data_IF_508096546647
#
_entry.id   IF_508096546647
#
_cell.length_a   1.000
_cell.length_b   1.000
_cell.length_c   1.000
_cell.angle_alpha   90.00
_cell.angle_beta   90.00
_cell.angle_gamma   90.00
#
_symmetry.space_group_name_H-M   'P 1'
#
loop_
_entity.id
_entity.type
_entity.pdbx_description
1 polymer ?
#
# COMPACT_ATOMS: atom_id res chain seq x y z
N UNK A 1 -0.38 7.63 -18.26
CA UNK A 1 0.35 6.41 -16.80
C UNK A 1 -0.72 5.89 -16.50
N UNK A 2 -0.48 5.16 -16.12
CA UNK A 2 -1.77 3.98 -15.77
C UNK A 2 -2.20 4.21 -14.30
N UNK A 3 -3.96 4.05 -14.34
CA UNK A 3 -4.77 4.51 -13.62
C UNK A 3 -5.16 2.72 -13.20
N UNK A 4 -3.97 2.25 -12.66
CA UNK A 4 -3.99 0.49 -12.12
C UNK A 4 -5.05 0.51 -11.43
N UNK A 5 -4.74 1.64 -9.96
CA UNK A 5 -5.56 1.41 -8.79
C UNK A 5 -6.95 1.40 -8.89
N UNK A 6 -7.42 2.79 -10.03
CA UNK A 6 -8.59 2.85 -10.12
C UNK A 6 -9.63 1.87 -11.21
N UNK A 7 -8.73 1.15 -11.63
CA UNK A 7 -8.91 0.01 -12.53
C UNK A 7 -9.33 -1.14 -11.46
N UNK A 8 -8.35 -1.38 -10.72
CA UNK A 8 -8.78 -2.77 -10.20
C UNK A 8 -9.86 -2.36 -9.10
N UNK A 9 -10.03 -0.73 -8.50
CA UNK A 9 -11.27 -0.65 -7.25
C UNK A 9 -12.93 -0.79 -8.70
N UNK A 10 -12.46 -0.20 -9.46
CA UNK A 10 -14.20 -0.51 -9.80
C UNK A 10 -13.61 -2.36 -10.40
N UNK A 11 -12.57 -3.13 -10.72
CA UNK A 11 -12.86 -4.70 -11.36
C UNK A 11 -13.74 -5.46 -9.31
N UNK A 12 -12.68 -5.02 -8.69
CA UNK A 12 -12.93 -5.66 -7.26
C UNK A 12 -14.56 -5.32 -7.08
N UNK A 13 -15.45 -3.79 -7.29
CA UNK A 13 -16.59 -3.58 -7.03
C UNK A 13 -17.51 -4.64 -7.91
N UNK A 14 -17.44 -4.69 -9.54
CA UNK A 14 -18.02 -5.49 -9.88
C UNK A 14 -17.94 -7.12 -10.11
N UNK A 15 -16.77 -7.40 -9.24
CA UNK A 15 -16.52 -8.94 -8.79
C UNK A 15 -17.53 -9.05 -8.18
N UNK A 16 -17.51 -8.19 -7.00
CA UNK A 16 -18.52 -8.54 -5.31
C UNK A 16 -19.60 -7.66 -6.07
N UNK A 17 -20.39 -7.36 -7.13
CA UNK A 17 -21.25 -6.93 -7.61
C UNK A 17 -21.88 -5.91 -6.88
N UNK A 18 -21.02 -5.07 -5.63
CA UNK A 18 -21.43 -3.88 -5.07
C UNK A 18 -22.06 -2.69 -6.23
N UNK A 19 -22.92 -1.55 -5.82
CA UNK A 19 -22.63 -0.73 -6.54
C UNK A 19 -21.91 1.05 -5.63
N UNK A 20 -21.94 1.82 -6.48
CA UNK A 20 -21.01 2.96 -5.27
C UNK A 20 -21.42 2.91 -4.03
N UNK A 21 -22.92 2.61 -3.91
CA UNK A 21 -23.80 3.36 -2.82
C UNK A 21 -23.33 2.07 -1.53
N UNK A 22 -23.30 0.96 -2.14
CA UNK A 22 -23.37 -0.36 -1.22
C UNK A 22 -21.53 -0.34 -0.46
N UNK A 23 -21.17 0.12 -1.40
CA UNK A 23 -19.40 0.77 -0.89
C UNK A 23 -19.15 1.33 -0.15
N UNK A 24 -19.66 2.36 -0.18
CA UNK A 24 -20.04 3.52 0.60
C UNK A 24 -20.37 3.63 2.26
N UNK A 25 -21.50 2.95 1.94
CA UNK A 25 -22.18 1.81 3.01
C UNK A 25 -20.79 1.67 3.97
N UNK A 26 -20.36 0.25 3.23
CA UNK A 26 -19.54 -0.68 4.12
C UNK A 26 -18.02 0.11 4.52
N UNK A 27 -17.96 1.41 3.79
CA UNK A 27 -16.52 1.87 3.96
C UNK A 27 -16.22 3.15 4.87
N UNK A 28 -17.95 3.93 4.82
CA UNK A 28 -17.70 5.02 5.07
C UNK A 28 -17.79 6.38 4.50
N UNK A 29 -17.51 6.03 3.10
CA UNK A 29 -16.92 7.02 2.45
C UNK A 29 -17.62 7.40 1.34
N UNK A 30 -17.38 8.61 1.09
CA UNK A 30 -18.53 9.14 -0.42
C UNK A 30 -18.80 7.91 -1.29
N UNK A 31 -20.01 8.10 -2.27
CA UNK A 31 -19.57 7.22 -3.05
C UNK A 31 -18.78 8.11 -4.57
N UNK A 32 -19.17 9.67 -4.74
CA UNK A 32 -18.84 10.40 -5.65
C UNK A 32 -17.38 10.16 -5.53
N UNK A 33 -16.50 9.73 -4.60
CA UNK A 33 -15.15 9.93 -4.11
C UNK A 33 -15.07 8.66 -4.60
N UNK A 34 -15.60 7.36 -4.21
CA UNK A 34 -15.17 6.18 -4.95
C UNK A 34 -15.28 6.06 -6.24
N UNK A 35 -16.01 6.88 -6.99
CA UNK A 35 -16.30 6.84 -8.35
C UNK A 35 -14.55 7.44 -8.81
N UNK A 36 -14.42 8.73 -8.32
CA UNK A 36 -13.57 9.79 -8.44
C UNK A 36 -11.84 8.41 -8.53
N UNK A 37 -12.27 7.66 -7.63
CA UNK A 37 -11.00 6.52 -7.31
C UNK A 37 -10.86 6.03 -8.67
N UNK A 38 -11.91 5.50 -8.81
CA UNK A 38 -11.88 4.56 -9.55
C UNK A 38 -11.49 5.22 -11.47
N UNK A 39 -11.91 6.56 -11.73
CA UNK A 39 -11.55 7.22 -12.57
C UNK A 39 -10.13 8.03 -12.59
N UNK A 40 -9.52 7.64 -11.22
CA UNK A 40 -8.20 8.55 -11.06
C UNK A 40 -8.29 9.89 -11.47
N UNK A 41 -9.46 10.46 -11.29
CA UNK A 41 -10.05 11.78 -11.74
C UNK A 41 -11.38 12.54 -10.47
N UNK A 42 -10.61 13.65 -9.87
CA UNK A 42 -11.83 14.32 -9.32
C UNK A 42 -12.74 14.75 -10.50
N UNK A 43 -14.46 14.61 -10.48
CA UNK A 43 -15.06 15.33 -11.35
C UNK A 43 -15.15 16.48 -11.85
N UNK A 44 -14.65 17.07 -10.54
CA UNK A 44 -14.92 18.46 -10.09
C UNK A 44 -14.06 19.13 -10.48
N UNK A 45 -12.51 19.09 -10.00
CA UNK A 45 -10.97 19.73 -10.27
C UNK A 45 -10.26 19.49 -11.75
N UNK A 46 -10.96 18.11 -11.75
CA UNK A 46 -10.38 17.33 -13.15
C UNK A 46 -8.73 16.75 -12.55
N UNK A 47 -8.27 17.11 -11.82
CA UNK A 47 -7.37 16.46 -11.43
C UNK A 47 -6.83 15.23 -10.68
N UNK A 48 -5.95 14.58 -10.73
CA UNK A 48 -5.85 12.95 -10.11
C UNK A 48 -6.21 13.07 -8.71
N UNK A 49 -6.90 11.78 -8.38
CA UNK A 49 -7.23 11.84 -7.29
C UNK A 49 -6.41 10.36 -6.60
N UNK A 50 -5.65 10.64 -5.12
CA UNK A 50 -4.44 10.41 -4.47
C UNK A 50 -5.27 9.78 -3.03
N UNK A 51 -5.42 8.49 -2.78
CA UNK A 51 -6.46 8.14 -1.59
C UNK A 51 -5.00 7.95 -0.79
N UNK A 52 -5.79 8.35 0.94
CA UNK A 52 -4.64 8.11 2.00
C UNK A 52 -4.85 6.70 2.22
N UNK A 53 -3.68 6.20 3.20
CA UNK A 53 -3.48 5.13 3.63
C UNK A 53 -4.93 4.46 4.63
N UNK A 54 -5.32 5.51 5.27
CA UNK A 54 -7.16 4.64 5.50
C UNK A 54 -8.27 4.57 4.43
N UNK A 55 -7.61 5.43 3.41
CA UNK A 55 -8.64 5.01 2.55
C UNK A 55 -8.65 3.55 2.09
N UNK A 56 -7.23 3.31 1.72
CA UNK A 56 -6.98 2.18 1.04
C UNK A 56 -7.11 1.22 1.94
N UNK A 57 -7.38 1.16 3.28
CA UNK A 57 -7.48 0.11 4.53
C UNK A 57 -8.62 0.01 4.19
N UNK A 58 -10.19 1.41 4.22
CA UNK A 58 -11.23 0.72 4.03
C UNK A 58 -11.82 0.23 3.19
N UNK A 59 -11.16 0.25 1.92
CA UNK A 59 -11.58 -0.42 0.79
C UNK A 59 -11.25 -1.60 0.95
N UNK A 60 -9.55 -1.97 1.38
CA UNK A 60 -9.01 -3.37 1.42
C UNK A 60 -9.91 -4.33 2.16
N UNK A 61 -10.70 -3.64 3.33
CA UNK A 61 -11.68 -4.22 4.26
C UNK A 61 -12.87 -4.32 3.65
N UNK A 62 -13.52 -3.82 2.87
CA UNK A 62 -14.56 -3.83 2.02
C UNK A 62 -14.85 -4.75 0.95
N UNK A 63 -13.30 -4.44 0.26
CA UNK A 63 -13.30 -5.82 -0.69
C UNK A 63 -13.04 -7.05 -0.33
N UNK A 64 -12.65 -7.66 0.44
CA UNK A 64 -11.63 -8.64 1.07
C UNK A 64 -10.65 -8.79 0.62
N UNK A 65 -9.81 -7.82 -0.19
CA UNK A 65 -8.65 -7.69 -0.46
C UNK A 65 -7.16 -7.14 0.31
N UNK A 66 -6.23 -7.82 -0.29
CA UNK A 66 -4.74 -7.35 0.68
C UNK A 66 -4.57 -6.20 0.55
N UNK A 67 -4.69 -5.15 1.83
CA UNK A 67 -4.27 -3.77 1.49
C UNK A 67 -2.92 -3.63 0.86
N UNK A 68 -2.10 -4.36 1.37
CA UNK A 68 -0.57 -4.16 0.52
C UNK A 68 -0.46 -4.34 -0.66
N UNK A 69 -1.16 -4.84 -1.68
CA UNK A 69 -1.82 -4.97 -3.49
C UNK A 69 -2.21 -3.24 -3.60
N UNK A 70 -3.21 -2.95 -3.02
CA UNK A 70 -3.62 -1.89 -3.06
C UNK A 70 -3.00 -0.50 -3.52
N UNK A 71 -1.89 -0.84 -2.20
CA UNK A 71 -0.65 0.42 -1.49
C UNK A 71 0.68 -0.31 -2.62
N UNK A 72 0.82 -0.93 -3.42
CA UNK A 72 1.42 -1.62 -4.23
C UNK A 72 1.25 -0.62 -5.40
N UNK A 73 -0.13 -1.14 -5.62
CA UNK A 73 -0.66 0.35 -7.12
C UNK A 73 -1.10 1.41 -7.23
N UNK A 74 -0.30 2.03 -5.62
CA UNK A 74 -0.43 3.49 -5.52
C UNK A 74 0.77 4.27 -5.58
N UNK A 75 1.57 2.82 -5.62
CA UNK A 75 3.60 3.50 -5.48
C UNK A 75 3.72 3.66 -4.17
N UNK A 76 3.06 3.68 -3.19
CA UNK A 76 3.51 4.18 -2.05
C UNK A 76 4.05 2.76 -1.19
N UNK A 77 3.74 1.48 -1.94
CA UNK A 77 4.57 0.22 -1.33
C UNK A 77 5.89 0.24 -1.98
N UNK A 78 6.59 0.99 -2.30
CA UNK A 78 8.18 0.63 -2.67
C UNK A 78 8.92 0.05 -1.73
N UNK A 79 8.43 -1.16 -0.76
CA UNK A 79 9.16 -1.96 0.02
C UNK A 79 10.29 -2.72 -0.61
N UNK A 80 10.13 -3.10 -1.95
CA UNK A 80 11.17 -3.72 -2.71
C UNK A 80 12.18 -3.20 -3.18
N UNK A 81 12.09 -1.59 -2.67
CA UNK A 81 13.11 -0.64 -3.46
C UNK A 81 13.48 -0.23 -2.29
N UNK A 82 13.14 -0.23 -1.09
CA UNK A 82 13.32 0.25 -0.03
C UNK A 82 15.00 0.03 0.70
N UNK A 83 14.79 -1.35 0.60
CA UNK A 83 16.43 -1.78 0.90
C UNK A 83 17.17 -1.93 -0.13
N UNK A 84 16.76 -1.87 -1.13
CA UNK A 84 17.60 -1.08 -2.53
C UNK A 84 18.64 0.11 -2.41
N UNK A 85 17.33 0.96 -2.72
CA UNK A 85 18.03 2.06 -1.42
C UNK A 85 19.00 2.39 -0.63
N UNK A 86 18.08 1.67 0.17
CA UNK A 86 19.39 1.74 1.27
C UNK A 86 21.24 1.65 1.02
N UNK A 87 21.06 -0.13 0.23
CA UNK A 87 22.15 -0.51 -0.01
C UNK A 87 23.04 0.46 -1.29
N UNK A 88 21.83 1.27 -2.11
CA UNK A 88 22.77 2.10 -3.10
C UNK A 88 22.68 3.36 -2.95
N UNK A 89 22.63 3.49 -1.60
CA UNK A 89 23.08 5.17 -0.91
C UNK A 89 24.28 5.58 -0.97
N UNK A 90 25.20 6.33 -0.97
CA UNK A 90 26.64 6.53 -1.07
C UNK A 90 27.01 7.01 0.59
N UNK A 91 25.97 7.64 0.99
CA UNK A 91 25.66 8.39 2.64
C UNK A 91 25.31 7.21 3.66
N UNK A 92 24.72 6.06 3.37
CA UNK A 92 24.86 5.07 4.35
C UNK A 92 25.64 4.45 4.47
N UNK A 93 26.13 4.05 5.58
CA UNK A 93 27.84 3.33 5.93
C UNK A 93 27.52 2.12 5.88
N UNK A 94 28.67 1.07 5.85
CA UNK A 94 29.08 0.07 5.54
C UNK A 94 27.90 -0.94 6.49
N UNK A 95 27.93 -0.65 7.69
CA UNK A 95 27.72 -1.52 8.91
C UNK A 95 26.19 -1.84 8.25
N UNK A 96 25.23 -0.62 8.51
CA UNK A 96 23.73 -0.31 8.06
C UNK A 96 23.26 -0.90 6.91
N UNK A 97 24.74 -1.08 5.82
CA UNK A 97 24.17 -1.73 4.82
C UNK A 97 24.04 -3.50 4.78
N UNK A 98 25.36 -3.62 5.47
CA UNK A 98 25.39 -5.35 6.35
C UNK A 98 24.29 -5.80 6.72
N UNK A 99 23.89 -5.17 7.75
CA UNK A 99 22.38 -5.09 8.70
C UNK A 99 21.21 -5.54 7.42
N UNK A 100 20.86 -4.56 6.26
CA UNK A 100 20.20 -5.05 5.64
C UNK A 100 20.46 -6.12 4.82
N UNK A 101 21.64 -6.45 4.28
CA UNK A 101 21.61 -7.80 3.49
C UNK A 101 21.22 -9.01 4.69
N UNK A 102 21.32 -9.13 5.95
CA UNK A 102 21.29 -9.79 6.25
C UNK A 102 19.50 -9.81 6.53
N UNK A 103 19.03 -8.79 6.91
CA UNK A 103 17.23 -9.24 7.24
C UNK A 103 16.72 -9.96 5.62
N UNK A 104 17.53 -8.93 4.51
CA UNK A 104 16.91 -9.63 2.63
C UNK A 104 17.47 -11.28 2.99
N UNK A 105 18.43 -11.47 3.51
CA UNK A 105 18.44 -13.09 3.14
C UNK A 105 18.03 -14.10 4.53
N UNK A 106 17.36 -13.21 5.49
CA UNK A 106 16.41 -14.07 6.04
C UNK A 106 14.72 -14.31 5.82
N UNK A 107 14.60 -15.79 5.60
CA UNK A 107 13.38 -16.02 4.97
C UNK A 107 11.69 -15.88 5.78
N UNK A 108 10.90 -15.75 5.17
CA UNK A 108 9.74 -14.74 5.54
C UNK A 108 8.77 -15.28 6.55
N UNK A 109 9.45 -16.83 7.14
CA UNK A 109 8.97 -17.60 7.69
C UNK A 109 9.60 -17.69 9.45
N UNK A 110 10.35 -17.29 9.41
CA UNK A 110 11.11 -17.37 10.18
C UNK A 110 10.54 -15.79 11.45
N UNK A 111 10.47 -16.65 12.91
CA UNK A 111 9.95 -16.09 14.05
C UNK A 111 11.00 -15.27 14.23
N UNK A 112 12.03 -15.14 14.12
CA UNK A 112 13.63 -14.53 14.03
C UNK A 112 13.44 -12.99 13.54
N UNK A 113 12.39 -12.26 13.27
CA UNK A 113 11.97 -11.00 12.56
C UNK A 113 11.63 -9.91 13.66
N UNK A 114 10.26 -10.63 14.77
CA UNK A 114 9.83 -10.24 15.91
C UNK A 114 11.17 -10.03 16.65
N UNK A 115 12.13 -10.89 16.76
CA UNK A 115 13.29 -10.38 17.91
C UNK A 115 14.14 -9.25 17.33
N UNK A 116 14.80 -9.50 15.89
CA UNK A 116 15.31 -8.78 15.91
C UNK A 116 14.57 -7.09 16.00
N UNK A 117 13.63 -7.02 15.46
CA UNK A 117 13.11 -5.70 15.96
C UNK A 117 12.48 -5.53 17.43
N UNK A 118 12.37 -6.55 18.51
CA UNK A 118 12.63 -6.18 19.73
C UNK A 118 14.43 -5.70 19.91
N UNK A 119 15.53 -6.54 19.76
CA UNK A 119 16.61 -6.41 19.99
C UNK A 119 17.05 -4.43 19.41
N UNK A 120 16.24 -4.49 18.29
CA UNK A 120 16.74 -2.79 18.07
C UNK A 120 15.92 -1.73 18.70
N UNK A 121 14.75 -2.06 19.17
CA UNK A 121 14.07 -1.01 19.88
C UNK A 121 14.65 -1.48 21.50
N UNK A 122 15.72 -2.03 21.60
CA UNK A 122 16.19 -2.27 22.61
C UNK A 122 17.85 -1.77 23.18
N UNK A 123 18.46 -1.46 22.11
CA UNK A 123 19.22 -0.77 21.69
C UNK A 123 19.15 0.84 21.64
N UNK A 124 18.61 1.41 22.40
CA UNK A 124 18.40 2.96 22.88
C UNK A 124 19.77 3.76 23.52
#
# INVERSE_FOLDING_TARGET
>A
MQNELGRTLEALRKENKFSLREVAELTGLNFTYIRDLELNKNRSTKQPVKPTTDTLQKLAAAYDYPLENLLKLTGQLEVANAFEKILNDPDVNEKKKEAVRILMEMDDNDESLDRVIGILNALK
#
